data_IF_215219525725
#
_entry.id   IF_215219525725
#
_cell.length_a   1.000
_cell.length_b   1.000
_cell.length_c   1.000
_cell.angle_alpha   90.00
_cell.angle_beta   90.00
_cell.angle_gamma   90.00
#
_symmetry.space_group_name_H-M   'P 1'
#
loop_
_entity.id
_entity.type
_entity.pdbx_description
1 polymer ?
#
# COMPACT_ATOMS: atom_id res chain seq x y z
N UNK A 1 -25.13 31.69 35.70
CA UNK A 1 -24.77 31.72 34.71
C UNK A 1 -24.13 30.24 34.37
N UNK A 2 -24.53 29.03 34.05
CA UNK A 2 -25.11 28.60 32.73
C UNK A 2 -24.04 27.69 32.29
N UNK A 3 -24.14 25.94 31.82
CA UNK A 3 -23.80 25.07 31.37
C UNK A 3 -22.88 25.40 30.43
N UNK A 4 -22.34 24.44 30.30
CA UNK A 4 -21.69 23.19 29.07
C UNK A 4 -20.89 21.86 29.23
N UNK A 5 -21.74 20.95 29.46
CA UNK A 5 -20.59 19.73 29.35
C UNK A 5 -20.75 18.82 27.89
N UNK A 6 -19.70 18.35 27.57
CA UNK A 6 -19.57 17.60 26.31
C UNK A 6 -19.26 16.28 26.65
N UNK A 7 -19.85 15.36 27.49
CA UNK A 7 -20.32 13.88 27.49
C UNK A 7 -20.69 13.64 25.87
N UNK A 8 -19.76 13.54 25.53
CA UNK A 8 -19.70 12.57 23.89
C UNK A 8 -19.82 10.98 24.38
N UNK A 9 -21.26 10.65 24.84
CA UNK A 9 -22.00 9.08 24.42
C UNK A 9 -21.96 8.97 22.69
N UNK A 10 -21.23 7.41 22.50
CA UNK A 10 -21.71 7.46 21.28
C UNK A 10 -23.25 6.91 21.21
N UNK A 11 -23.91 7.41 19.95
CA UNK A 11 -24.83 7.01 19.58
C UNK A 11 -24.98 5.79 19.48
N UNK A 12 -25.65 5.14 20.31
CA UNK A 12 -26.11 3.34 20.45
C UNK A 12 -27.80 4.09 19.84
N UNK A 13 -27.82 3.61 18.42
CA UNK A 13 -29.26 2.94 17.84
C UNK A 13 -29.66 1.89 18.56
N UNK A 14 -30.36 2.42 19.28
CA UNK A 14 -31.45 1.12 19.91
C UNK A 14 -32.20 0.97 18.88
N UNK A 15 -32.04 -0.13 17.81
CA UNK A 15 -32.82 -0.65 16.68
C UNK A 15 -33.26 -2.21 18.19
N UNK A 16 -34.72 -2.22 18.44
CA UNK A 16 -35.36 -3.42 19.17
C UNK A 16 -35.61 -4.10 17.99
N UNK A 17 -34.99 -4.51 16.83
CA UNK A 17 -34.99 -5.70 15.88
C UNK A 17 -33.88 -6.44 16.14
N UNK A 18 -34.51 -7.94 16.46
CA UNK A 18 -33.46 -8.71 16.87
C UNK A 18 -32.73 -8.88 15.71
N UNK A 19 -31.27 -8.65 15.37
CA UNK A 19 -30.52 -8.92 15.02
C UNK A 19 -30.57 -10.13 14.17
N UNK A 20 -30.11 -10.07 12.81
CA UNK A 20 -30.51 -11.40 11.93
C UNK A 20 -29.70 -12.26 12.42
N UNK A 21 -29.80 -13.71 12.81
CA UNK A 21 -28.43 -15.10 12.86
C UNK A 21 -27.83 -14.75 11.54
N UNK A 22 -26.39 -15.37 11.98
CA UNK A 22 -25.15 -15.61 11.03
C UNK A 22 -25.00 -16.92 11.38
N UNK A 23 -24.97 -18.14 10.39
CA UNK A 23 -24.42 -19.43 10.21
C UNK A 23 -22.32 -19.03 9.63
N UNK A 24 -21.84 -19.26 10.94
CA UNK A 24 -20.37 -19.20 10.35
C UNK A 24 -20.09 -20.99 10.28
N UNK A 25 -19.85 -21.46 9.05
CA UNK A 25 -19.12 -23.12 8.87
C UNK A 25 -17.61 -23.00 9.10
N UNK A 26 -17.05 -23.68 10.51
CA UNK A 26 -15.58 -24.17 10.41
C UNK A 26 -15.47 -23.21 11.93
N UNK A 27 -14.89 -23.40 12.58
CA UNK A 27 -14.58 -23.03 14.29
C UNK A 27 -13.13 -22.69 14.03
N UNK A 28 -12.52 -22.64 12.89
CA UNK A 28 -10.85 -22.23 13.22
C UNK A 28 -10.75 -20.68 13.54
N UNK A 29 -9.28 -20.41 13.49
CA UNK A 29 -8.91 -19.36 14.05
C UNK A 29 -9.59 -17.56 13.57
N UNK A 30 -9.96 -18.11 12.04
CA UNK A 30 -11.10 -16.81 11.56
C UNK A 30 -12.27 -16.89 12.07
N UNK A 31 -13.15 -18.08 11.85
CA UNK A 31 -14.62 -18.51 12.33
C UNK A 31 -14.47 -17.93 13.78
N UNK A 32 -13.95 -18.02 14.48
CA UNK A 32 -14.06 -17.74 16.13
C UNK A 32 -13.88 -16.22 16.33
N UNK A 33 -12.54 -15.38 15.61
CA UNK A 33 -12.82 -14.26 15.35
C UNK A 33 -13.58 -13.49 14.89
N UNK A 34 -14.25 -13.65 14.19
CA UNK A 34 -15.22 -13.32 13.21
C UNK A 34 -16.69 -13.25 14.26
N UNK A 35 -16.86 -14.87 14.70
CA UNK A 35 -18.01 -14.59 15.32
C UNK A 35 -18.15 -14.17 17.05
N UNK A 36 -17.03 -14.14 17.31
CA UNK A 36 -16.47 -13.36 18.52
C UNK A 36 -17.01 -11.80 18.13
N UNK A 37 -16.60 -11.35 17.24
CA UNK A 37 -16.96 -9.76 17.31
C UNK A 37 -18.24 -9.53 16.43
N UNK A 38 -18.90 -10.54 15.78
CA UNK A 38 -20.70 -10.65 15.29
C UNK A 38 -21.66 -10.15 16.84
N UNK A 39 -21.45 -11.49 17.89
CA UNK A 39 -21.51 -11.19 19.25
C UNK A 39 -21.75 -9.95 19.30
N UNK A 40 -20.60 -9.31 19.53
CA UNK A 40 -20.26 -8.02 20.23
C UNK A 40 -21.39 -7.17 19.43
N UNK A 41 -21.01 -7.28 17.89
CA UNK A 41 -22.31 -6.37 17.34
C UNK A 41 -23.36 -6.41 17.47
N UNK A 42 -24.23 -7.87 18.15
CA UNK A 42 -25.58 -7.64 18.46
C UNK A 42 -26.00 -9.30 17.62
N UNK A 43 -24.94 -9.67 16.61
CA UNK A 43 -25.71 -10.63 15.76
C UNK A 43 -25.96 -11.87 16.65
N UNK A 44 -27.07 -13.03 16.62
CA UNK A 44 -26.80 -13.99 17.04
C UNK A 44 -25.89 -15.34 16.46
N UNK A 45 -25.30 -16.17 16.46
CA UNK A 45 -24.30 -16.33 15.46
C UNK A 45 -24.34 -18.35 16.08
N UNK A 46 -24.78 -19.07 15.14
CA UNK A 46 -24.28 -20.27 14.74
C UNK A 46 -22.94 -21.27 13.69
N UNK A 47 -22.72 -21.88 14.92
CA UNK A 47 -21.44 -22.23 13.95
C UNK A 47 -22.09 -23.81 13.28
N UNK A 48 -21.87 -24.03 12.42
CA UNK A 48 -21.31 -25.24 11.76
C UNK A 48 -19.86 -25.97 11.65
N UNK A 49 -19.95 -26.95 12.47
CA UNK A 49 -18.71 -27.81 12.60
C UNK A 49 -19.05 -29.56 12.50
N UNK A 50 -18.01 -29.62 12.31
CA UNK A 50 -17.95 -31.60 12.05
C UNK A 50 -18.11 -32.26 13.40
N UNK A 51 -17.61 -31.29 14.32
CA UNK A 51 -17.50 -32.13 15.55
C UNK A 51 -18.32 -30.84 16.72
N UNK A 52 -19.41 -30.97 17.16
CA UNK A 52 -20.56 -29.72 17.39
C UNK A 52 -20.05 -29.81 19.57
N UNK A 53 -19.64 -31.59 19.59
CA UNK A 53 -19.69 -31.37 20.74
C UNK A 53 -18.08 -30.86 21.11
N UNK A 54 -17.21 -30.71 20.25
CA UNK A 54 -15.63 -30.15 20.40
C UNK A 54 -15.94 -28.01 20.48
N UNK A 55 -16.70 -27.57 21.43
CA UNK A 55 -16.48 -26.64 21.49
C UNK A 55 -16.04 -25.42 22.47
N UNK A 56 -14.71 -25.94 23.25
CA UNK A 56 -14.58 -25.15 24.45
C UNK A 56 -14.09 -24.16 23.96
N UNK A 57 -13.52 -24.00 22.80
CA UNK A 57 -12.64 -22.44 22.66
C UNK A 57 -13.46 -21.48 21.84
N UNK A 58 -14.99 -21.76 21.99
CA UNK A 58 -15.44 -20.74 21.06
C UNK A 58 -16.66 -19.87 21.97
N UNK A 59 -16.58 -18.85 21.40
CA UNK A 59 -17.60 -17.64 22.27
C UNK A 59 -18.52 -17.49 23.14
N UNK A 60 -18.71 -17.65 23.98
CA UNK A 60 -20.17 -17.93 25.12
C UNK A 60 -21.66 -17.44 24.60
N UNK A 61 -22.67 -17.54 24.26
CA UNK A 61 -23.75 -17.41 24.08
C UNK A 61 -23.58 -17.95 21.99
N UNK A 62 -23.08 -18.29 21.43
CA UNK A 62 -23.32 -19.46 20.19
C UNK A 62 -23.70 -20.65 20.15
N UNK A 63 -24.30 -20.64 19.37
CA UNK A 63 -24.88 -21.97 19.33
C UNK A 63 -23.47 -23.24 18.20
N UNK A 64 -23.73 -24.33 18.50
CA UNK A 64 -22.81 -24.91 17.89
C UNK A 64 -23.61 -26.51 17.09
N UNK A 65 -23.75 -26.37 15.52
CA UNK A 65 -24.40 -27.55 15.78
C UNK A 65 -23.16 -28.61 14.62
N UNK A 66 -24.05 -29.32 13.67
CA UNK A 66 -23.64 -29.66 12.30
C UNK A 66 -24.12 -28.77 11.63
N UNK A 67 -23.69 -29.14 10.28
CA UNK A 67 -23.38 -28.30 8.81
C UNK A 67 -24.76 -28.14 8.41
N UNK A 68 -25.75 -29.36 8.27
CA UNK A 68 -27.08 -29.38 7.93
C UNK A 68 -27.89 -28.84 8.64
N UNK A 69 -27.83 -28.87 10.17
CA UNK A 69 -28.35 -27.99 10.79
C UNK A 69 -27.93 -26.26 10.87
N UNK A 70 -26.86 -26.28 10.94
CA UNK A 70 -26.01 -24.84 11.21
C UNK A 70 -26.92 -24.17 10.13
N UNK A 71 -27.10 -24.46 8.77
CA UNK A 71 -27.74 -23.78 7.31
C UNK A 71 -29.29 -23.97 7.93
N UNK A 72 -29.77 -24.67 8.36
CA UNK A 72 -31.60 -23.96 8.20
C UNK A 72 -31.57 -23.12 9.15
N UNK A 73 -30.82 -22.60 10.04
CA UNK A 73 -30.83 -21.19 10.76
C UNK A 73 -30.57 -19.86 10.30
N UNK A 74 -30.00 -19.74 9.65
CA UNK A 74 -29.78 -18.79 8.95
C UNK A 74 -29.59 -18.18 7.25
N UNK A 75 -29.90 -17.29 7.09
CA UNK A 75 -30.10 -17.07 5.30
C UNK A 75 -28.56 -16.58 4.72
N UNK A 76 -27.82 -16.42 5.94
CA UNK A 76 -26.17 -15.57 5.46
C UNK A 76 -25.08 -16.58 6.21
N UNK A 77 -24.49 -17.30 5.04
CA UNK A 77 -23.53 -18.78 5.62
C UNK A 77 -22.34 -18.29 5.31
N UNK A 78 -21.86 -17.98 6.04
CA UNK A 78 -19.70 -17.76 6.29
C UNK A 78 -18.75 -18.34 6.26
N UNK A 79 -18.19 -19.13 4.92
CA UNK A 79 -17.91 -20.56 4.59
C UNK A 79 -16.16 -20.21 5.19
N UNK A 80 -16.20 -19.97 6.60
CA UNK A 80 -14.33 -19.79 7.74
C UNK A 80 -13.91 -21.43 7.26
N UNK A 81 -13.48 -21.93 6.25
CA UNK A 81 -13.04 -22.85 5.79
C UNK A 81 -12.13 -22.82 4.60
N UNK A 82 -11.47 -23.58 3.88
CA UNK A 82 -10.24 -23.45 3.54
C UNK A 82 -10.89 -24.13 1.74
N UNK A 83 -10.81 -23.71 0.69
CA UNK A 83 -10.90 -24.22 -0.80
C UNK A 83 -10.91 -26.00 -0.56
N UNK A 84 -9.62 -26.55 0.17
CA UNK A 84 -9.08 -27.92 -0.33
C UNK A 84 -10.86 -28.86 0.34
N UNK A 85 -11.88 -28.14 1.80
CA UNK A 85 -12.42 -29.16 1.97
C UNK A 85 -13.66 -28.58 1.90
N UNK A 86 -14.15 -27.88 0.40
CA UNK A 86 -15.66 -27.47 -0.22
C UNK A 86 -16.00 -28.58 -0.59
N UNK A 87 -15.73 -29.78 -0.74
CA UNK A 87 -15.91 -31.10 -1.11
C UNK A 87 -17.54 -31.31 -0.17
N UNK A 88 -17.34 -31.06 1.05
CA UNK A 88 -18.36 -31.16 1.72
C UNK A 88 -19.56 -30.44 1.95
N UNK A 89 -19.99 -29.64 1.36
CA UNK A 89 -20.89 -28.68 1.05
C UNK A 89 -21.69 -29.59 -0.55
N UNK A 90 -20.80 -30.21 -1.42
CA UNK A 90 -21.83 -31.27 -2.19
C UNK A 90 -22.68 -32.27 -1.67
N UNK A 91 -22.57 -32.49 -0.27
CA UNK A 91 -24.49 -32.84 0.23
C UNK A 91 -24.92 -31.90 0.86
N UNK A 92 -24.72 -31.31 0.91
CA UNK A 92 -25.90 -29.53 1.82
C UNK A 92 -26.22 -29.01 0.41
N UNK A 93 -25.96 -29.63 -0.41
CA UNK A 93 -26.33 -28.15 -2.19
C UNK A 93 -28.20 -27.92 -2.12
N UNK A 94 -29.21 -29.17 -1.51
CA UNK A 94 -30.06 -29.05 -1.06
C UNK A 94 -30.70 -27.94 -0.11
N UNK A 95 -29.68 -28.18 1.48
CA UNK A 95 -30.07 -26.83 2.73
C UNK A 95 -29.63 -25.64 2.00
N UNK A 96 -28.58 -25.33 1.28
CA UNK A 96 -28.04 -23.85 0.89
C UNK A 96 -28.22 -23.36 -0.37
N UNK A 97 -30.01 -24.18 -0.89
CA UNK A 97 -30.46 -23.32 -1.97
C UNK A 97 -31.37 -22.24 -1.44
N UNK A 98 -31.15 -20.95 -2.38
CA UNK A 98 -31.66 -20.06 -2.04
C UNK A 98 -30.94 -18.96 -0.93
N UNK A 99 -30.13 -19.78 -0.28
CA UNK A 99 -28.89 -18.95 0.83
C UNK A 99 -27.95 -18.05 0.35
N UNK A 100 -27.17 -17.15 1.16
CA UNK A 100 -26.67 -16.50 0.61
C UNK A 100 -25.07 -16.99 1.43
N UNK A 101 -23.90 -17.59 0.35
CA UNK A 101 -23.02 -18.26 1.01
C UNK A 101 -21.98 -16.77 0.90
N UNK A 102 -21.16 -16.71 1.82
CA UNK A 102 -19.57 -15.59 1.84
C UNK A 102 -18.80 -16.27 1.96
N UNK A 103 -18.02 -16.63 0.66
CA UNK A 103 -16.23 -16.84 0.40
C UNK A 103 -15.15 -15.87 0.88
N UNK A 104 -14.93 -16.08 2.23
CA UNK A 104 -13.86 -15.56 2.83
C UNK A 104 -12.19 -16.48 2.41
N UNK A 105 -12.14 -17.10 1.78
CA UNK A 105 -11.01 -17.80 1.62
C UNK A 105 -9.83 -17.37 1.01
N UNK A 106 -8.72 -17.51 1.19
CA UNK A 106 -7.94 -17.28 0.34
C UNK A 106 -7.01 -18.16 -0.07
N UNK A 107 -6.01 -17.79 -1.48
CA UNK A 107 -4.91 -19.53 -1.81
C UNK A 107 -3.35 -18.84 -0.77
N UNK A 108 -2.57 -20.05 -0.87
CA UNK A 108 -1.56 -19.96 -0.51
C UNK A 108 -0.14 -19.18 -1.27
N UNK A 109 -0.62 -19.31 -3.22
CA UNK A 109 -0.29 -18.26 -3.63
C UNK A 109 -0.87 -17.76 -4.99
N UNK A 110 -0.39 -17.17 -5.88
CA UNK A 110 -1.14 -16.17 -6.99
C UNK A 110 -1.26 -17.54 -8.33
N UNK A 111 -2.28 -17.47 -8.42
CA UNK A 111 -2.78 -18.23 -9.99
C UNK A 111 -2.35 -20.08 -9.36
N UNK A 112 -2.55 -20.31 -7.95
CA UNK A 112 -2.60 -21.74 -7.52
C UNK A 112 -4.05 -22.50 -8.45
N UNK A 113 -5.22 -21.97 -8.71
CA UNK A 113 -6.06 -22.52 -9.22
C UNK A 113 -6.53 -21.40 -10.97
N UNK A 114 -7.23 -22.32 -11.52
CA UNK A 114 -7.62 -21.23 -12.40
C UNK A 114 -8.52 -20.43 -12.37
N UNK A 115 -9.73 -20.96 -11.26
CA UNK A 115 -10.61 -20.24 -11.46
C UNK A 115 -10.41 -19.76 -10.05
N UNK A 116 -11.26 -18.60 -9.48
CA UNK A 116 -11.16 -18.08 -8.12
C UNK A 116 -11.92 -18.90 -7.59
N UNK A 117 -11.74 -19.05 -5.96
CA UNK A 117 -12.63 -19.94 -4.98
C UNK A 117 -13.79 -19.29 -4.85
N UNK A 118 -14.18 -18.52 -4.65
CA UNK A 118 -16.11 -18.09 -4.82
C UNK A 118 -16.54 -18.57 -6.58
N UNK A 119 -15.45 -18.49 -7.57
CA UNK A 119 -16.55 -19.09 -9.09
C UNK A 119 -16.79 -20.76 -8.67
N UNK A 120 -16.03 -21.05 -8.26
CA UNK A 120 -15.60 -22.70 -7.96
C UNK A 120 -16.42 -23.11 -6.97
N UNK A 121 -16.84 -22.01 -6.17
CA UNK A 121 -18.00 -22.56 -4.92
C UNK A 121 -19.45 -21.87 -5.85
N UNK A 122 -19.50 -21.43 -6.33
CA UNK A 122 -20.73 -20.93 -7.04
C UNK A 122 -21.03 -22.39 -7.88
N UNK A 123 -19.95 -22.58 -8.68
CA UNK A 123 -20.08 -24.21 -9.55
C UNK A 123 -20.68 -25.18 -8.28
N UNK A 124 -20.41 -25.55 -7.11
CA UNK A 124 -20.76 -26.37 -6.35
C UNK A 124 -22.05 -26.09 -5.69
N UNK A 125 -22.37 -25.09 -5.54
CA UNK A 125 -23.56 -24.89 -4.60
C UNK A 125 -24.83 -23.44 -5.41
N UNK A 126 -24.82 -24.27 -7.39
CA UNK A 126 -25.61 -23.72 -8.29
C UNK A 126 -26.95 -22.52 -7.83
N UNK A 127 -27.56 -23.29 -7.11
CA UNK A 127 -28.48 -22.88 -6.53
C UNK A 127 -28.66 -21.63 -5.11
N UNK A 128 -27.16 -21.79 -4.75
CA UNK A 128 -26.94 -20.00 -3.75
C UNK A 128 -26.18 -19.08 -4.77
N UNK A 129 -26.09 -18.26 -3.62
CA UNK A 129 -26.24 -16.82 -3.76
C UNK A 129 -24.59 -16.32 -3.14
N UNK A 130 -23.06 -16.78 -4.58
CA UNK A 130 -22.30 -16.81 -4.05
C UNK A 130 -21.75 -14.74 -3.72
N UNK A 131 -21.25 -14.51 -2.38
CA UNK A 131 -20.45 -13.09 -2.36
C UNK A 131 -18.93 -13.33 -1.78
N UNK A 132 -18.15 -12.51 -2.42
CA UNK A 132 -16.65 -12.78 -1.68
C UNK A 132 -16.75 -11.51 -0.61
N UNK A 133 -16.26 -11.72 0.67
CA UNK A 133 -16.46 -10.95 1.28
C UNK A 133 -14.86 -11.29 2.78
N UNK A 134 -14.74 -10.49 3.02
CA UNK A 134 -13.90 -10.67 4.74
C UNK A 134 -12.65 -11.23 4.29
N UNK A 135 -12.26 -11.58 3.38
CA UNK A 135 -10.40 -12.19 2.62
C UNK A 135 -9.57 -11.65 3.11
N UNK A 136 -9.55 -9.90 2.73
CA UNK A 136 -8.48 -8.66 3.48
C UNK A 136 -8.18 -8.16 4.91
N UNK A 137 -9.15 -9.41 5.95
CA UNK A 137 -9.27 -8.84 7.10
C UNK A 137 -8.52 -9.66 8.04
N UNK A 138 -7.68 -9.84 8.95
CA UNK A 138 -7.10 -11.10 9.44
C UNK A 138 -7.87 -11.14 10.62
N UNK A 139 -7.73 -12.42 10.98
CA UNK A 139 -8.40 -12.88 12.34
C UNK A 139 -8.15 -12.41 13.53
N UNK A 140 -6.95 -11.76 13.64
CA UNK A 140 -6.50 -10.93 14.73
C UNK A 140 -6.67 -9.69 14.79
N UNK A 141 -6.32 -9.08 13.43
CA UNK A 141 -7.56 -7.49 13.30
C UNK A 141 -8.84 -7.54 14.34
N UNK A 142 -9.63 -8.36 13.78
CA UNK A 142 -11.09 -8.73 14.30
C UNK A 142 -10.87 -8.74 15.72
N UNK A 143 -9.97 -9.54 16.24
CA UNK A 143 -9.84 -9.38 17.82
C UNK A 143 -9.50 -8.34 18.74
N UNK A 144 -8.36 -7.74 18.06
CA UNK A 144 -7.42 -6.54 18.51
C UNK A 144 -8.88 -5.16 18.25
N UNK A 145 -9.39 -4.99 17.43
CA UNK A 145 -10.25 -3.86 17.51
C UNK A 145 -10.09 -2.99 16.21
N UNK A 146 -9.16 -3.48 15.22
CA UNK A 146 -9.20 -2.62 14.03
C UNK A 146 -8.47 -1.29 14.04
N UNK A 147 -7.42 -1.59 15.06
CA UNK A 147 -6.62 -0.13 15.10
C UNK A 147 -4.84 -0.09 14.16
N UNK A 148 -4.71 -1.26 13.62
CA UNK A 148 -3.76 -1.28 13.03
C UNK A 148 -3.93 -1.13 11.59
N UNK A 149 -4.84 -1.66 10.47
CA UNK A 149 -5.17 -2.70 9.60
C UNK A 149 -6.34 -1.53 8.57
N UNK A 150 -6.15 -1.68 7.22
CA UNK A 150 -7.13 -1.34 6.41
C UNK A 150 -8.87 -1.52 7.13
N UNK A 151 -9.79 -1.21 7.65
CA UNK A 151 -10.84 -1.15 7.67
C UNK A 151 -11.87 -1.26 6.25
N UNK A 152 -11.10 -1.53 5.33
CA UNK A 152 -12.00 -1.47 3.85
C UNK A 152 -12.02 -3.21 3.68
N UNK A 153 -13.50 -3.66 3.76
CA UNK A 153 -14.01 -5.23 2.90
C UNK A 153 -14.18 -5.43 1.73
N UNK A 154 -13.63 -5.66 0.31
CA UNK A 154 -13.71 -5.89 -0.69
C UNK A 154 -14.93 -6.78 -0.64
N UNK A 155 -15.87 -6.56 -1.58
CA UNK A 155 -17.46 -7.36 -1.99
C UNK A 155 -17.53 -7.46 -3.83
N UNK A 156 -17.84 -8.44 -4.08
CA UNK A 156 -18.09 -8.87 -5.14
C UNK A 156 -19.36 -10.00 -5.33
N UNK A 157 -19.83 -10.14 -6.40
CA UNK A 157 -20.60 -11.22 -6.36
C UNK A 157 -22.02 -10.70 -7.08
N UNK A 158 -22.59 -11.56 -7.68
CA UNK A 158 -23.61 -11.20 -9.08
C UNK A 158 -25.34 -11.24 -8.69
N UNK A 159 -25.40 -11.33 -7.63
CA UNK A 159 -26.86 -11.25 -6.69
C UNK A 159 -26.63 -9.44 -6.43
N UNK A 160 -27.36 -8.38 -6.24
CA UNK A 160 -27.49 -7.48 -5.77
C UNK A 160 -27.62 -7.33 -4.38
N UNK A 161 -28.78 -8.13 -4.31
CA UNK A 161 -29.57 -8.19 -3.13
C UNK A 161 -28.52 -8.75 -2.12
N UNK A 162 -27.94 -9.87 -2.28
CA UNK A 162 -26.99 -10.61 -1.33
C UNK A 162 -25.89 -10.09 -1.22
N UNK A 163 -25.74 -9.38 -2.21
CA UNK A 163 -24.16 -7.81 -1.47
C UNK A 163 -24.42 -7.24 -0.77
N UNK A 164 -25.57 -6.40 -1.07
CA UNK A 164 -25.94 -5.40 0.08
C UNK A 164 -26.33 -5.79 1.32
N UNK A 165 -26.74 -7.01 1.68
CA UNK A 165 -26.79 -7.70 2.79
C UNK A 165 -25.74 -7.97 3.86
N UNK A 166 -24.73 -8.74 2.41
CA UNK A 166 -23.37 -8.65 3.14
C UNK A 166 -22.34 -7.59 3.63
N UNK A 167 -22.51 -6.25 2.62
CA UNK A 167 -22.18 -4.95 3.16
C UNK A 167 -22.85 -4.46 4.25
N UNK A 168 -24.05 -4.41 4.60
CA UNK A 168 -24.64 -4.31 5.42
C UNK A 168 -24.01 -4.73 7.20
N UNK A 169 -24.08 -6.37 7.07
CA UNK A 169 -22.87 -7.01 8.10
C UNK A 169 -21.49 -6.46 8.19
N UNK A 170 -20.81 -6.17 7.00
CA UNK A 170 -19.11 -5.35 7.17
C UNK A 170 -19.26 -3.90 7.81
N UNK A 171 -21.01 -3.10 7.55
CA UNK A 171 -20.92 -2.01 7.94
C UNK A 171 -20.97 -2.36 9.80
N UNK A 172 -21.96 -3.03 9.95
CA UNK A 172 -22.68 -3.10 11.23
C UNK A 172 -21.21 -3.96 12.29
N UNK A 173 -20.21 -4.40 11.71
CA UNK A 173 -18.85 -5.01 12.09
C UNK A 173 -17.81 -3.76 12.64
N UNK A 174 -18.46 -2.43 11.65
CA UNK A 174 -17.51 -1.28 11.82
C UNK A 174 -16.64 -1.07 10.77
N UNK A 175 -16.63 -2.15 9.68
CA UNK A 175 -15.79 -2.32 8.52
C UNK A 175 -16.43 -1.49 7.59
N UNK A 176 -15.33 -0.81 6.37
CA UNK A 176 -15.55 0.09 5.09
C UNK A 176 -16.03 -0.89 3.99
N UNK A 177 -17.45 -1.50 3.37
CA UNK A 177 -17.51 -2.29 2.52
C UNK A 177 -17.20 -1.64 1.24
N UNK A 178 -16.79 -2.31 0.33
CA UNK A 178 -16.30 -1.77 -1.31
C UNK A 178 -16.95 -2.28 -2.59
N UNK A 179 -17.72 -2.38 -2.41
CA UNK A 179 -18.47 -2.93 -4.18
C UNK A 179 -17.05 -3.24 -5.43
N UNK A 180 -16.69 -4.11 -5.43
CA UNK A 180 -16.01 -4.31 -6.76
C UNK A 180 -17.10 -4.73 -7.86
N UNK A 181 -18.19 -5.03 -7.81
CA UNK A 181 -19.18 -5.24 -9.12
C UNK A 181 -19.51 -6.86 -9.23
N UNK A 182 -19.33 -7.62 -10.20
CA UNK A 182 -19.87 -8.79 -10.18
C UNK A 182 -18.93 -9.95 -9.70
N UNK A 183 -19.71 -11.09 -9.37
CA UNK A 183 -18.31 -12.21 -9.28
C UNK A 183 -17.07 -12.50 -9.73
N UNK A 184 -16.88 -11.87 -11.06
CA UNK A 184 -15.66 -12.02 -11.68
C UNK A 184 -14.54 -11.09 -11.45
N UNK A 185 -14.64 -10.31 -10.56
CA UNK A 185 -13.65 -9.14 -9.61
C UNK A 185 -13.12 -10.53 -8.38
N UNK A 186 -13.77 -11.71 -7.79
CA UNK A 186 -13.22 -12.26 -7.06
C UNK A 186 -11.63 -12.66 -7.08
N UNK A 187 -11.13 -13.37 -8.43
CA UNK A 187 -10.11 -13.69 -8.58
C UNK A 187 -9.09 -12.40 -8.44
N UNK A 188 -8.93 -11.11 -8.16
CA UNK A 188 -8.37 -10.22 -7.87
C UNK A 188 -8.28 -9.72 -6.63
N UNK A 189 -9.17 -9.93 -6.32
CA UNK A 189 -10.10 -9.45 -4.58
C UNK A 189 -9.24 -10.87 -3.52
N UNK A 190 -9.13 -11.79 -4.38
CA UNK A 190 -8.11 -12.92 -3.60
C UNK A 190 -6.64 -13.31 -3.99
N UNK A 191 -5.99 -12.25 -5.07
CA UNK A 191 -4.62 -11.65 -5.00
C UNK A 191 -4.62 -10.84 -4.41
N UNK A 192 -5.02 -9.85 -4.16
CA UNK A 192 -4.86 -8.71 -2.66
C UNK A 192 -4.11 -9.01 -2.00
N UNK A 193 -4.64 -10.28 -1.25
CA UNK A 193 -3.78 -9.91 0.41
C UNK A 193 -2.33 -10.82 0.13
N UNK A 194 -1.98 -11.38 -0.88
CA UNK A 194 -1.04 -12.05 -1.55
C UNK A 194 0.31 -11.34 -1.96
N UNK A 195 -0.33 -9.89 -2.07
CA UNK A 195 0.80 -9.41 -2.97
C UNK A 195 1.71 -8.44 -2.01
N UNK A 196 3.20 -8.30 -2.45
CA UNK A 196 3.52 -7.28 -1.26
C UNK A 196 4.39 -6.34 -2.64
N UNK A 197 3.65 -5.35 -1.81
CA UNK A 197 4.31 -4.24 -3.11
C UNK A 197 4.82 -4.17 -4.76
N UNK A 198 3.57 -5.14 -5.11
CA UNK A 198 3.89 -6.03 -6.69
C UNK A 198 4.80 -4.39 -7.59
N UNK A 199 4.37 -3.26 -7.30
CA UNK A 199 4.09 -2.07 -8.30
C UNK A 199 5.82 -1.55 -7.73
N UNK A 200 6.27 -1.74 -6.07
CA UNK A 200 7.83 -1.25 -6.32
C UNK A 200 8.49 -1.90 -6.19
N UNK A 201 8.63 -3.25 -6.74
CA UNK A 201 9.56 -4.06 -7.12
C UNK A 201 10.71 -3.55 -8.25
N UNK A 202 10.04 -2.81 -9.31
CA UNK A 202 11.05 -2.40 -10.14
C UNK A 202 11.77 -1.43 -9.94
N UNK A 203 10.91 0.32 -8.88
CA UNK A 203 11.72 0.80 -8.84
C UNK A 203 12.65 0.73 -7.72
N UNK A 204 12.41 -0.25 -6.74
CA UNK A 204 13.29 -0.48 -5.50
C UNK A 204 14.69 -1.24 -6.50
N UNK A 205 14.70 -2.27 -7.12
CA UNK A 205 15.82 -3.14 -7.98
C UNK A 205 16.41 -2.19 -8.67
N UNK A 206 16.24 -1.01 -9.52
CA UNK A 206 16.81 0.30 -10.24
C UNK A 206 17.17 0.57 -9.34
N UNK A 207 16.61 1.30 -8.42
CA UNK A 207 17.39 2.62 -7.47
C UNK A 207 18.16 1.63 -6.56
N UNK A 208 18.38 0.71 -6.12
CA UNK A 208 19.58 -0.35 -5.54
C UNK A 208 20.84 -0.60 -6.50
N UNK A 209 20.49 -0.97 -7.60
CA UNK A 209 21.42 -0.81 -8.73
C UNK A 209 21.83 0.55 -8.95
N UNK A 210 21.31 1.73 -9.52
CA UNK A 210 22.04 2.33 -9.48
C UNK A 210 23.01 3.29 -8.16
N UNK A 211 22.38 2.91 -6.95
CA UNK A 211 23.21 3.60 -5.69
C UNK A 211 24.36 2.57 -5.61
N UNK A 212 24.19 1.31 -5.75
CA UNK A 212 25.75 0.54 -5.73
C UNK A 212 26.08 0.90 -6.82
N UNK A 213 25.98 1.04 -8.22
CA UNK A 213 26.92 1.45 -9.08
C UNK A 213 27.66 3.63 -8.65
N UNK A 214 27.02 3.62 -8.19
CA UNK A 214 27.72 4.78 -7.94
C UNK A 214 27.98 5.03 -6.90
N UNK A 215 28.16 3.97 -5.71
CA UNK A 215 28.61 4.48 -4.56
C UNK A 215 30.14 3.42 -4.90
N UNK A 216 30.42 2.25 -5.31
CA UNK A 216 31.49 1.54 -6.42
C UNK A 216 32.66 2.98 -6.61
N UNK A 217 31.74 3.55 -7.70
CA UNK A 217 32.48 4.62 -8.72
C UNK A 217 33.11 5.75 -7.56
N UNK A 218 32.24 6.43 -6.63
CA UNK A 218 32.73 7.08 -5.60
C UNK A 218 33.55 6.37 -4.75
N UNK A 219 33.49 5.48 -4.09
CA UNK A 219 34.62 4.64 -3.90
C UNK A 219 35.95 4.48 -4.46
N UNK A 220 36.01 4.56 -5.26
CA UNK A 220 37.30 4.04 -6.45
C UNK A 220 38.03 5.33 -6.07
N UNK A 221 36.94 6.58 -6.64
CA UNK A 221 37.26 8.12 -7.34
C UNK A 221 37.83 8.61 -5.57
N UNK A 222 37.09 8.95 -4.43
CA UNK A 222 37.23 9.29 -3.43
C UNK A 222 37.99 8.63 -2.48
N UNK A 223 38.20 7.45 -1.91
CA UNK A 223 38.54 6.62 -0.91
C UNK A 223 40.02 6.37 -1.78
N UNK A 224 40.35 4.83 -2.96
CA UNK A 224 41.16 4.74 -3.27
C UNK A 224 42.20 4.81 -4.12
N UNK A 225 41.75 6.38 -4.84
CA UNK A 225 42.51 7.03 -5.90
C UNK A 225 43.70 7.85 -4.82
N UNK A 226 42.53 8.74 -3.58
CA UNK A 226 43.99 9.42 -3.04
C UNK A 226 44.48 8.26 -1.78
N UNK A 227 44.17 7.24 -1.42
CA UNK A 227 45.07 6.17 -1.02
C UNK A 227 45.96 5.36 -1.62
N UNK A 228 45.76 5.23 -2.68
CA UNK A 228 47.11 4.90 -3.82
C UNK A 228 47.82 5.74 -4.05
N UNK A 229 47.60 7.20 -4.38
CA UNK A 229 48.00 8.03 -4.97
C UNK A 229 48.82 8.79 -4.25
N UNK A 230 47.98 9.41 -3.15
CA UNK A 230 48.55 10.75 -1.86
C UNK A 230 49.05 9.57 -0.73
N UNK A 231 48.56 8.50 -0.28
CA UNK A 231 49.02 7.88 0.75
C UNK A 231 48.23 8.38 1.63
N UNK A 232 46.83 9.32 1.44
CA UNK A 232 46.06 9.48 2.64
C UNK A 232 45.08 8.48 3.10
N UNK A 233 44.18 8.65 4.28
CA UNK A 233 43.55 7.95 4.53
C UNK A 233 42.23 8.77 4.39
N UNK A 234 41.39 8.10 3.77
CA UNK A 234 39.81 9.29 3.59
C UNK A 234 38.43 8.74 3.43
N UNK A 235 38.97 7.35 4.03
CA UNK A 235 37.81 6.68 4.46
C UNK A 235 36.65 7.09 5.41
N UNK A 236 36.55 7.79 5.98
CA UNK A 236 35.60 8.48 6.64
C UNK A 236 34.74 9.22 5.56
N UNK A 237 34.95 9.27 4.18
CA UNK A 237 33.98 10.14 3.31
C UNK A 237 33.13 8.74 3.06
N UNK A 238 33.26 7.79 3.17
CA UNK A 238 32.06 6.68 3.13
C UNK A 238 30.84 7.22 3.99
N UNK A 239 31.12 7.95 5.25
CA UNK A 239 29.93 8.23 6.31
C UNK A 239 28.48 8.89 5.52
N UNK A 240 29.17 9.97 5.62
CA UNK A 240 28.33 11.24 5.00
C UNK A 240 28.75 11.43 3.50
N UNK A 241 30.02 11.89 3.06
CA UNK A 241 30.47 12.85 1.82
C UNK A 241 30.24 11.63 0.45
N UNK A 242 30.11 10.73 0.37
CA UNK A 242 29.70 9.46 -0.64
C UNK A 242 28.08 9.27 -0.62
N UNK A 243 27.38 8.68 0.52
CA UNK A 243 26.13 9.26 0.25
C UNK A 243 25.41 10.43 0.16
N UNK A 244 26.02 11.78 0.17
CA UNK A 244 25.56 12.70 -0.16
C UNK A 244 26.08 13.04 -1.64
N UNK A 245 26.56 12.26 -2.37
CA UNK A 245 26.59 12.45 -4.18
C UNK A 245 26.00 11.24 -4.45
N UNK A 246 25.94 9.92 -4.04
CA UNK A 246 24.97 9.00 -4.59
C UNK A 246 23.51 9.39 -4.70
N UNK A 247 23.11 9.81 -3.16
CA UNK A 247 21.61 9.99 -3.74
C UNK A 247 20.82 11.10 -3.95
N UNK A 248 21.59 12.55 -4.40
CA UNK A 248 20.89 13.39 -5.24
C UNK A 248 21.07 12.73 -6.88
N UNK A 249 22.22 12.55 -7.31
CA UNK A 249 22.17 11.67 -8.55
C UNK A 249 21.80 10.66 -9.07
N UNK A 250 21.42 9.03 -7.74
CA UNK A 250 20.17 8.72 -7.62
C UNK A 250 18.58 9.24 -7.91
N UNK A 251 18.40 10.24 -6.74
CA UNK A 251 17.58 10.96 -6.96
C UNK A 251 17.52 11.65 -8.31
N UNK A 252 17.91 12.50 -9.02
CA UNK A 252 17.83 12.92 -10.46
C UNK A 252 17.58 11.67 -11.56
N UNK A 253 18.32 10.33 -11.03
CA UNK A 253 18.51 9.70 -12.91
C UNK A 253 17.11 9.42 -12.16
N UNK A 254 16.50 8.85 -11.20
CA UNK A 254 14.84 8.02 -10.84
C UNK A 254 14.32 9.42 -11.09
N UNK A 255 14.05 10.68 -11.58
CA UNK A 255 12.95 11.47 -11.51
C UNK A 255 13.26 11.84 -13.10
N UNK A 256 14.19 11.64 -13.84
CA UNK A 256 14.09 11.59 -15.30
C UNK A 256 13.73 10.05 -16.15
N UNK A 257 14.07 9.04 -15.03
CA UNK A 257 13.18 8.32 -15.55
C UNK A 257 11.38 8.18 -15.25
N UNK A 258 10.62 9.45 -14.66
CA UNK A 258 9.83 9.33 -14.36
C UNK A 258 8.82 10.00 -15.69
N UNK A 259 9.29 11.06 -16.62
CA UNK A 259 9.06 11.56 -17.57
C UNK A 259 9.90 10.89 -18.74
N UNK A 260 10.51 10.23 -19.07
CA UNK A 260 11.01 9.68 -20.46
C UNK A 260 10.09 8.48 -20.96
N UNK A 261 9.46 7.86 -20.02
CA UNK A 261 8.01 7.23 -20.64
C UNK A 261 7.05 7.98 -21.75
N UNK A 262 6.69 8.90 -20.74
CA UNK A 262 6.02 10.08 -21.76
C UNK A 262 6.27 10.35 -23.38
N UNK A 263 7.67 10.90 -23.27
CA UNK A 263 8.70 11.54 -24.33
C UNK A 263 8.74 9.97 -24.98
N UNK A 264 8.49 9.42 -24.58
CA UNK A 264 8.97 7.61 -25.87
C UNK A 264 7.38 7.43 -26.38
N UNK A 265 6.42 7.56 -25.70
CA UNK A 265 5.02 7.44 -26.06
C UNK A 265 4.77 8.69 -26.95
N UNK A 266 4.79 9.65 -27.48
CA UNK A 266 5.16 10.91 -27.85
C UNK A 266 5.73 10.83 -29.39
N UNK A 267 6.45 10.19 -29.14
CA UNK A 267 7.43 9.96 -30.28
C UNK A 267 6.58 8.86 -31.36
N UNK A 268 6.40 8.03 -30.39
CA UNK A 268 5.83 6.66 -30.92
C UNK A 268 4.88 6.71 -31.45
N UNK A 269 3.66 7.61 -30.66
CA UNK A 269 2.67 8.04 -31.55
C UNK A 269 2.47 8.67 -32.59
N UNK A 270 3.37 9.75 -33.05
CA UNK A 270 3.56 10.27 -34.03
C UNK A 270 4.22 9.59 -34.97
N UNK A 271 5.32 8.22 -34.54
CA UNK A 271 5.49 8.25 -35.84
C UNK A 271 4.75 6.78 -36.35
N UNK A 272 3.54 6.39 -35.71
CA UNK A 272 2.33 5.41 -35.78
C UNK A 272 1.41 6.38 -36.96
N UNK A 273 1.08 7.77 -36.24
CA UNK A 273 -0.10 8.57 -36.81
C UNK A 273 -1.07 8.57 -36.13
N UNK A 274 -1.37 7.46 -34.99
CA UNK A 274 -1.78 7.18 -34.29
C UNK A 274 -2.23 6.86 -32.34
N UNK A 275 -3.30 7.19 -31.74
CA UNK A 275 -3.26 6.48 -30.32
C UNK A 275 -3.59 5.35 -29.75
N UNK A 276 -4.21 4.81 -31.02
CA UNK A 276 -4.87 3.53 -30.92
C UNK A 276 -4.25 2.55 -30.84
N UNK A 277 -3.23 2.40 -31.44
CA UNK A 277 -1.97 1.36 -31.20
C UNK A 277 -2.01 0.95 -29.65
N UNK A 278 -1.75 -0.43 -29.04
CA UNK A 278 -1.19 -0.52 -27.89
C UNK A 278 0.08 -0.07 -27.84
N UNK A 279 1.04 0.54 -26.70
CA UNK A 279 2.09 0.21 -26.39
C UNK A 279 2.82 -1.13 -26.44
N UNK A 280 3.95 -1.42 -26.59
CA UNK A 280 4.99 -2.36 -25.96
C UNK A 280 4.94 -2.65 -24.73
N UNK A 281 5.13 -3.77 -24.35
CA UNK A 281 4.49 -4.46 -22.76
C UNK A 281 5.73 -3.63 -22.06
N UNK A 282 6.72 -3.46 -22.40
CA UNK A 282 7.90 -2.91 -21.55
C UNK A 282 7.64 -1.38 -21.20
N UNK A 283 7.07 -0.76 -22.55
CA UNK A 283 6.58 0.41 -21.67
C UNK A 283 5.29 0.76 -21.39
N UNK A 284 4.69 -0.34 -21.32
CA UNK A 284 3.41 0.04 -21.09
C UNK A 284 3.37 -0.29 -19.14
N UNK A 285 4.24 -1.02 -18.53
CA UNK A 285 4.90 -1.51 -17.79
C UNK A 285 5.36 -0.63 -16.90
N UNK A 286 6.16 0.07 -17.85
CA UNK A 286 6.94 1.25 -17.13
C UNK A 286 6.24 2.33 -16.88
N UNK A 287 5.07 3.30 -17.64
CA UNK A 287 4.30 3.65 -17.62
C UNK A 287 2.90 3.79 -16.06
N UNK A 288 2.76 2.54 -16.08
CA UNK A 288 2.12 2.21 -14.61
C UNK A 288 3.15 2.39 -13.29
N UNK A 289 4.51 1.93 -13.56
CA UNK A 289 5.33 2.40 -12.12
C UNK A 289 5.97 4.17 -11.96
N UNK A 290 5.47 4.94 -12.61
CA UNK A 290 5.88 6.45 -12.76
C UNK A 290 5.70 6.89 -11.31
N UNK A 291 4.51 6.73 -10.71
CA UNK A 291 4.11 7.27 -9.69
C UNK A 291 5.45 6.69 -7.82
N UNK A 292 5.49 5.06 -8.49
CA UNK A 292 6.35 4.73 -7.26
C UNK A 292 8.03 5.19 -7.83
N UNK A 293 8.56 5.37 -9.25
CA UNK A 293 9.49 5.95 -9.19
C UNK A 293 9.50 7.17 -8.82
N UNK A 294 8.48 8.18 -8.85
CA UNK A 294 8.80 9.37 -8.25
C UNK A 294 9.25 9.72 -7.11
N UNK A 295 8.20 8.38 -6.34
CA UNK A 295 8.01 8.69 -4.25
C UNK A 295 9.55 8.12 -4.26
N UNK A 296 10.25 6.89 -4.71
CA UNK A 296 11.48 6.82 -4.54
C UNK A 296 12.73 7.53 -4.86
N UNK A 297 12.35 8.32 -5.79
CA UNK A 297 13.59 9.52 -6.33
C UNK A 297 12.92 10.43 -5.00
N UNK A 298 11.73 10.75 -4.89
CA UNK A 298 11.87 12.08 -3.63
C UNK A 298 12.24 11.64 -2.16
N UNK A 299 12.32 10.26 -2.17
CA UNK A 299 13.03 9.59 -1.00
C UNK A 299 14.40 10.00 -0.75
N UNK A 300 14.97 10.11 -2.16
CA UNK A 300 16.65 10.23 -2.31
C UNK A 300 16.67 11.56 -2.04
N UNK A 301 15.62 12.26 -2.71
CA UNK A 301 16.27 13.86 -2.82
C UNK A 301 15.98 14.57 -0.98
N UNK A 302 15.26 13.71 -0.34
CA UNK A 302 14.71 13.81 0.76
C UNK A 302 16.06 14.07 1.73
N UNK A 303 16.92 12.66 1.35
CA UNK A 303 17.91 12.14 1.91
C UNK A 303 19.39 13.32 1.48
N UNK A 304 19.02 13.94 0.32
CA UNK A 304 20.15 14.63 0.11
C UNK A 304 20.12 16.10 0.39
N UNK A 305 18.82 16.52 1.05
CA UNK A 305 18.59 17.37 1.60
C UNK A 305 19.06 17.59 2.86
N UNK A 306 18.72 15.76 4.38
CA UNK A 306 19.17 16.26 5.56
C UNK A 306 20.51 16.28 5.53
N UNK A 307 21.43 15.48 4.43
CA UNK A 307 23.13 15.32 3.81
C UNK A 307 23.76 16.31 3.55
N UNK A 308 22.89 17.52 3.13
CA UNK A 308 23.57 18.81 2.75
C UNK A 308 23.45 19.70 3.78
N UNK A 309 22.42 20.27 4.91
CA UNK A 309 21.66 21.04 5.75
C UNK A 309 22.93 20.44 7.03
N UNK A 310 23.34 19.06 7.51
CA UNK A 310 24.07 18.53 8.14
C UNK A 310 25.41 18.37 7.87
N UNK A 311 25.90 19.26 6.90
CA UNK A 311 27.24 19.64 6.24
C UNK A 311 28.21 20.70 7.63
N UNK A 312 27.03 21.67 7.94
CA UNK A 312 28.42 22.92 9.02
C UNK A 312 28.70 22.06 10.20
N UNK A 313 27.97 21.08 10.92
CA UNK A 313 28.16 20.24 11.80
C UNK A 313 28.97 19.33 11.77
N UNK A 314 29.14 18.56 10.84
CA UNK A 314 30.75 17.72 10.90
C UNK A 314 31.89 18.32 10.95
N UNK A 315 32.82 17.36 11.67
CA UNK A 315 34.26 17.89 12.33
C UNK A 315 34.99 17.56 11.01
N UNK A 316 35.10 16.97 10.04
CA UNK A 316 35.94 17.24 8.85
C UNK A 316 35.73 18.43 8.47
N UNK A 317 34.35 19.16 8.29
CA UNK A 317 34.26 20.75 7.76
C UNK A 317 34.93 21.95 8.70
N UNK A 318 34.52 21.54 9.53
CA UNK A 318 34.87 22.45 10.62
C UNK A 318 36.42 22.46 10.94
N UNK A 319 36.84 21.42 11.01
CA UNK A 319 38.41 21.20 11.17
C UNK A 319 39.11 22.10 9.63
N UNK A 320 38.53 21.68 8.62
CA UNK A 320 38.91 22.53 7.39
C UNK A 320 38.74 23.76 7.08
N UNK A 321 37.60 24.34 7.78
CA UNK A 321 37.32 25.73 7.76
C UNK A 321 38.22 26.49 8.72
N UNK A 322 38.29 25.78 9.98
CA UNK A 322 39.75 26.10 11.36
C UNK A 322 40.92 26.53 10.34
N UNK A 323 41.74 25.03 9.59
CA UNK A 323 42.65 24.91 9.29
C UNK A 323 42.86 25.86 8.51
N UNK A 324 42.28 26.40 7.26
CA UNK A 324 42.40 27.61 6.01
C UNK A 324 42.61 28.49 7.14
N UNK A 325 40.93 29.01 7.80
CA UNK A 325 41.37 30.32 8.47
C UNK A 325 42.76 30.83 9.02
N UNK A 326 43.66 29.83 9.94
CA UNK A 326 44.56 29.63 10.21
C UNK A 326 45.76 29.61 9.66
N UNK A 327 45.70 29.04 8.86
CA UNK A 327 46.72 29.07 7.51
C UNK A 327 47.07 30.60 6.97
N UNK A 328 45.61 30.62 6.11
CA UNK A 328 45.81 32.27 5.79
C UNK A 328 45.67 33.31 6.77
N UNK A 329 45.93 33.23 7.74
CA UNK A 329 46.55 33.98 9.06
C UNK A 329 47.73 34.24 8.90
N UNK A 330 48.55 33.18 9.15
CA UNK A 330 49.70 32.88 9.37
C UNK A 330 50.74 33.21 8.25
N UNK A 331 49.75 33.28 6.98
CA UNK A 331 50.55 33.52 5.58
C UNK A 331 50.70 35.08 5.04
N UNK A 332 49.39 35.76 6.66
CA UNK A 332 49.19 37.55 5.67
C UNK A 332 48.65 37.20 4.10
N UNK A 333 48.32 36.66 3.40
CA UNK A 333 47.04 36.52 2.76
C UNK A 333 45.77 37.13 2.41
N UNK A 334 45.32 38.08 2.16
CA UNK A 334 44.10 38.37 1.98
C UNK A 334 43.36 37.62 0.56
N UNK A 335 42.60 37.42 0.66
CA UNK A 335 41.03 36.88 -0.05
C UNK A 335 40.35 37.46 -0.42
N UNK A 336 39.71 38.38 -1.54
CA UNK A 336 39.26 39.05 -1.59
C UNK A 336 37.80 39.04 -2.30
N UNK A 337 37.31 39.48 -1.49
CA UNK A 337 35.30 39.00 -1.78
C UNK A 337 35.40 38.42 -3.49
N UNK A 338 34.84 37.46 -4.14
CA UNK A 338 34.75 37.19 -5.68
C UNK A 338 32.98 37.31 -5.28
N UNK A 339 32.33 38.36 -5.96
CA UNK A 339 31.32 38.24 -6.18
C UNK A 339 30.40 37.29 -7.17
N UNK A 340 31.16 37.41 -8.17
CA UNK A 340 31.08 35.93 -9.27
C UNK A 340 30.94 34.78 -8.80
N UNK A 341 31.65 34.12 -7.99
CA UNK A 341 31.75 33.08 -6.55
C UNK A 341 30.25 33.18 -6.32
N UNK A 342 30.22 34.11 -5.23
CA UNK A 342 29.07 34.60 -4.45
C UNK A 342 27.67 34.24 -4.80
N UNK A 343 27.67 34.77 -6.17
CA UNK A 343 26.72 34.87 -7.41
C UNK A 343 26.02 33.19 -7.52
N UNK A 344 27.60 32.25 -8.00
CA UNK A 344 27.29 31.23 -8.07
C UNK A 344 26.79 30.21 -7.12
N UNK A 345 27.58 30.17 -6.01
CA UNK A 345 26.87 29.59 -4.65
C UNK A 345 25.64 29.73 -4.23
N UNK A 346 24.99 30.97 -3.80
CA UNK A 346 23.76 31.16 -3.76
C UNK A 346 22.09 30.62 -4.92
N UNK A 347 22.82 30.86 -6.33
CA UNK A 347 22.16 30.74 -7.23
C UNK A 347 21.74 29.01 -7.35
N UNK A 348 23.04 27.74 -7.50
CA UNK A 348 22.75 26.67 -7.29
C UNK A 348 21.67 25.99 -5.69
N UNK A 349 22.16 26.71 -4.58
CA UNK A 349 21.55 26.69 -3.53
C UNK A 349 20.13 27.35 -3.12
N UNK A 350 19.50 28.47 -4.12
CA UNK A 350 18.13 28.84 -4.50
C UNK A 350 17.70 28.13 -4.98
N UNK A 351 18.09 27.91 -6.63
CA UNK A 351 17.49 26.63 -7.18
C UNK A 351 17.07 25.25 -6.80
N UNK A 352 18.14 25.11 -5.91
CA UNK A 352 18.05 23.40 -5.10
C UNK A 352 16.63 23.60 -4.33
N UNK A 353 16.25 24.94 -3.48
CA UNK A 353 15.55 24.77 -3.02
C UNK A 353 14.07 24.70 -3.38
N UNK A 354 13.98 25.64 -4.38
CA UNK A 354 13.11 25.58 -5.00
C UNK A 354 12.66 24.45 -6.02
N UNK A 355 13.61 23.66 -6.51
CA UNK A 355 13.25 22.44 -7.12
C UNK A 355 12.53 21.48 -6.19
N UNK A 356 13.05 21.10 -5.00
CA UNK A 356 13.33 20.44 -4.03
C UNK A 356 11.49 20.89 -3.39
N UNK A 357 11.16 21.58 -3.28
CA UNK A 357 9.70 22.35 -3.14
C UNK A 357 8.65 22.10 -3.47
N UNK A 358 9.13 22.11 -5.13
CA UNK A 358 7.65 21.58 -6.17
C UNK A 358 8.01 20.21 -5.89
N UNK A 359 9.03 19.63 -5.73
CA UNK A 359 8.91 18.06 -5.96
C UNK A 359 8.42 17.32 -4.41
N UNK A 360 8.60 18.29 -3.39
CA UNK A 360 7.45 17.99 -2.21
C UNK A 360 5.96 17.77 -2.28
N UNK A 361 5.57 19.51 -3.27
CA UNK A 361 4.04 19.07 -4.03
C UNK A 361 3.49 18.13 -4.66
N UNK A 362 4.23 17.99 -5.44
CA UNK A 362 4.48 15.65 -6.35
C UNK A 362 3.99 15.32 -5.32
N UNK A 363 5.02 14.82 -4.46
CA UNK A 363 4.70 13.84 -3.39
C UNK A 363 3.07 14.03 -2.59
N UNK A 364 3.39 14.95 -2.01
CA UNK A 364 1.74 15.09 -1.54
C UNK A 364 0.72 15.05 -2.36
N UNK A 365 0.88 15.64 -3.63
CA UNK A 365 -1.00 15.04 -4.58
C UNK A 365 -0.81 13.61 -5.07
N UNK A 366 0.53 13.15 -4.87
CA UNK A 366 0.38 11.61 -4.93
C UNK A 366 -0.20 10.79 -3.57
N UNK A 367 -0.33 11.51 -2.81
CA UNK A 367 -1.45 10.74 -1.17
C UNK A 367 -3.11 10.68 -2.23
N UNK A 368 -3.40 9.47 -1.90
CA UNK A 368 -4.72 9.06 -1.93
C UNK A 368 -5.86 9.74 -1.56
N UNK A 369 -5.85 10.22 -0.08
CA UNK A 369 -6.68 11.29 0.29
C UNK A 369 -6.76 13.06 -0.71
N UNK A 370 -5.55 13.26 -1.05
CA UNK A 370 -5.35 14.68 -2.30
C UNK A 370 -5.73 14.54 -3.80
N UNK A 371 -5.40 12.96 -4.00
CA UNK A 371 -5.57 12.72 -5.54
C UNK A 371 -7.04 12.70 -5.69
N UNK A 372 -7.61 12.20 -4.39
CA UNK A 372 -9.16 11.85 -5.18
C UNK A 372 -10.17 13.54 -4.76
N UNK A 373 -9.86 14.48 -4.32
CA UNK A 373 -10.03 15.72 -4.21
C UNK A 373 -10.03 16.56 -5.17
N UNK A 374 -8.87 16.29 -6.07
CA UNK A 374 -8.35 16.96 -7.20
C UNK A 374 -9.04 16.35 -8.30
N UNK A 375 -9.29 17.53 -9.49
CA UNK A 375 -10.38 17.30 -10.73
C UNK A 375 -8.19 16.82 -11.69
N UNK A 376 -9.29 16.31 -12.36
CA UNK A 376 -8.06 16.09 -13.48
C UNK A 376 -7.31 17.00 -14.39
N UNK A 377 -7.81 17.92 -14.12
CA UNK A 377 -6.96 19.34 -14.94
C UNK A 377 -6.06 19.35 -13.97
N UNK A 378 -6.43 19.87 -12.46
CA UNK A 378 -5.52 20.23 -11.48
C UNK A 378 -4.29 19.00 -11.41
N UNK A 379 -4.77 17.96 -11.35
CA UNK A 379 -4.07 16.70 -11.27
C UNK A 379 -3.19 16.65 -12.34
N UNK A 380 -3.65 17.02 -13.15
CA UNK A 380 -2.66 17.13 -14.59
C UNK A 380 -1.39 18.39 -14.74
N UNK A 381 -2.09 19.89 -14.38
CA UNK A 381 -0.86 20.58 -14.02
C UNK A 381 -0.15 20.45 -12.93
N UNK A 382 -0.15 19.69 -11.75
CA UNK A 382 0.39 19.72 -10.97
C UNK A 382 1.67 18.92 -11.23
N UNK A 383 1.13 17.42 -12.08
CA UNK A 383 1.97 16.34 -12.29
C UNK A 383 2.75 16.32 -13.44
N UNK A 384 2.10 17.46 -14.63
CA UNK A 384 2.66 17.55 -15.61
C UNK A 384 3.20 18.75 -15.84
N UNK A 385 2.96 20.02 -15.41
CA UNK A 385 2.91 21.06 -15.81
C UNK A 385 4.04 21.67 -14.71
N UNK A 386 3.74 21.94 -13.92
CA UNK A 386 4.50 22.40 -12.85
C UNK A 386 6.26 21.84 -12.06
N UNK A 387 6.33 21.06 -13.39
CA UNK A 387 7.74 20.55 -13.46
C UNK A 387 8.62 20.45 -14.55
N UNK A 388 8.00 20.94 -15.76
CA UNK A 388 8.53 21.31 -16.99
C UNK A 388 8.90 22.69 -16.59
N UNK A 389 8.28 23.74 -16.01
CA UNK A 389 8.42 25.13 -15.73
C UNK A 389 9.65 25.26 -14.53
#
# INVERSE_FOLDING_TARGET
>A
MEKTGADALPLTVNSTEKQETICIFGTGDFGKSLGFKMLQCGYSVVFGSRNPQMSSLLPRGAEVLNYSEAASKSDIIILAMHREHYDCLTELVDPLNGKILVDVSNNRKINQYPESNAEYLAQLVPGAHVVKAFNTISAWALQSGTLDASRQVFVCGNDSKAKHRVMDVARTLGLTPLDQGSLVAANEIENYPLQLFPMWRLPFYLSSVLCVFFFVYCVIREVIYPYVNEKTDTTFRLAISIPNRVFPITALVLLALVYLPGVLAAILQLYRGTKYRRFPNWLDRWMLCRKQLGLVALGFAFLHVIYTLVIPIRYYVRWRLRNGTVTQALANRDNPFSTSTAWLNDSYLALGILGFFLFLLLGITSLPSVSNTVNWREFRFVQDILQDS
#
